data_IF_365983774387
#
_entry.id   IF_365983774387
#
_cell.length_a   1.000
_cell.length_b   1.000
_cell.length_c   1.000
_cell.angle_alpha   90.00
_cell.angle_beta   90.00
_cell.angle_gamma   90.00
#
_symmetry.space_group_name_H-M   'P 1'
#
loop_
_entity.id
_entity.type
_entity.pdbx_description
1 polymer ?
#
# COMPACT_ATOMS: atom_id res chain seq x y z
N UNK A 1 34.10 0.82 -32.83
CA UNK A 1 33.75 1.25 -31.62
C UNK A 1 34.10 -0.04 -30.76
N UNK A 2 34.68 0.38 -29.34
CA UNK A 2 34.79 -0.66 -28.34
C UNK A 2 33.18 -0.69 -27.81
N UNK A 3 32.18 -1.23 -28.12
CA UNK A 3 30.88 -1.41 -27.44
C UNK A 3 29.86 -2.64 -27.74
N UNK A 4 29.49 -3.41 -26.29
CA UNK A 4 28.79 -4.42 -26.68
C UNK A 4 27.84 -4.40 -27.69
N UNK A 5 26.46 -5.91 -27.73
CA UNK A 5 25.49 -5.49 -28.10
C UNK A 5 24.63 -4.26 -28.02
N UNK A 6 24.27 -3.53 -28.71
CA UNK A 6 23.97 -2.23 -28.38
C UNK A 6 22.46 -2.02 -28.16
N UNK A 7 21.67 -3.17 -28.67
CA UNK A 7 20.10 -3.35 -28.17
C UNK A 7 19.92 -4.70 -28.15
N UNK A 8 18.80 -4.86 -27.17
CA UNK A 8 17.94 -6.21 -26.73
C UNK A 8 16.79 -6.07 -27.76
N UNK A 9 16.52 -5.17 -29.24
CA UNK A 9 15.66 -5.36 -29.98
C UNK A 9 16.18 -6.35 -31.26
N UNK A 10 17.14 -7.30 -31.04
CA UNK A 10 17.35 -7.83 -32.05
C UNK A 10 17.11 -9.11 -32.29
N UNK A 11 15.92 -9.37 -31.76
CA UNK A 11 14.81 -10.20 -32.38
C UNK A 11 13.73 -9.57 -33.25
N UNK A 12 14.11 -8.17 -33.28
CA UNK A 12 12.93 -7.63 -34.41
C UNK A 12 13.86 -7.30 -35.87
N UNK A 13 15.21 -7.82 -35.79
CA UNK A 13 15.72 -7.35 -36.77
C UNK A 13 15.84 -8.72 -37.74
N UNK A 14 15.66 -9.48 -37.20
CA UNK A 14 15.89 -11.10 -37.80
C UNK A 14 14.55 -10.94 -38.68
N UNK A 15 13.09 -10.22 -38.92
CA UNK A 15 12.40 -10.59 -39.42
C UNK A 15 11.75 -9.57 -40.47
N UNK A 16 13.14 -8.42 -40.54
CA UNK A 16 12.65 -7.01 -41.81
C UNK A 16 13.93 -7.76 -42.50
N UNK A 17 14.72 -8.65 -42.86
CA UNK A 17 15.82 -9.02 -43.44
C UNK A 17 15.18 -9.45 -45.31
N UNK A 18 14.12 -8.69 -45.17
CA UNK A 18 14.25 -9.20 -46.72
C UNK A 18 13.74 -8.07 -47.72
N UNK A 19 14.46 -7.11 -47.66
CA UNK A 19 14.27 -6.03 -48.30
C UNK A 19 16.16 -6.10 -49.49
N UNK A 20 15.39 -6.30 -50.55
CA UNK A 20 16.73 -6.62 -51.67
C UNK A 20 17.29 -5.27 -51.80
N UNK A 21 16.65 -3.65 -51.70
CA UNK A 21 17.11 -2.63 -52.39
C UNK A 21 18.30 -2.09 -51.37
N UNK A 22 19.57 -2.12 -52.06
CA UNK A 22 21.17 -1.60 -51.41
C UNK A 22 20.79 -0.02 -51.64
N UNK A 23 20.02 0.78 -51.74
CA UNK A 23 19.81 2.10 -51.85
C UNK A 23 19.24 3.23 -50.27
N UNK A 24 18.39 1.75 -49.81
CA UNK A 24 17.63 2.69 -48.27
C UNK A 24 18.86 2.62 -47.38
N UNK A 25 19.02 3.01 -46.69
CA UNK A 25 20.18 3.12 -45.78
C UNK A 25 19.57 2.20 -44.12
N UNK A 26 20.03 1.53 -44.02
CA UNK A 26 19.09 0.78 -42.84
C UNK A 26 19.31 1.65 -41.58
N UNK A 27 17.35 2.17 -41.49
CA UNK A 27 17.36 2.49 -39.91
C UNK A 27 17.84 1.65 -39.27
N UNK A 28 18.68 1.82 -38.36
CA UNK A 28 19.32 1.45 -37.17
C UNK A 28 18.32 2.05 -35.68
N UNK A 29 17.09 1.68 -35.18
CA UNK A 29 16.59 2.12 -34.33
C UNK A 29 17.04 1.62 -32.95
N UNK A 30 17.86 2.59 -32.36
CA UNK A 30 18.68 2.96 -30.96
C UNK A 30 17.71 3.11 -29.87
N UNK A 31 17.53 1.96 -28.99
CA UNK A 31 17.20 1.93 -27.91
C UNK A 31 18.28 2.40 -27.15
N UNK A 32 18.27 4.05 -26.58
CA UNK A 32 19.47 4.49 -25.33
C UNK A 32 18.15 4.13 -24.00
N UNK A 33 18.95 2.86 -23.10
CA UNK A 33 18.37 3.22 -22.12
C UNK A 33 19.05 4.37 -21.13
N UNK A 34 18.82 5.40 -21.04
CA UNK A 34 19.57 6.45 -19.80
C UNK A 34 19.31 6.07 -18.18
N UNK A 35 19.65 6.22 -17.64
CA UNK A 35 19.66 6.30 -15.91
C UNK A 35 18.80 6.61 -15.30
N UNK A 36 17.81 7.77 -16.47
CA UNK A 36 16.68 8.67 -16.05
C UNK A 36 15.81 8.47 -16.51
N UNK A 37 15.61 7.40 -17.03
CA UNK A 37 14.17 7.18 -18.24
C UNK A 37 14.26 7.05 -19.80
N UNK A 38 13.50 6.03 -20.14
CA UNK A 38 14.40 5.99 -21.89
C UNK A 38 13.27 7.05 -22.23
N UNK A 39 13.96 7.72 -23.33
CA UNK A 39 13.34 8.63 -24.20
C UNK A 39 13.68 8.11 -25.19
N UNK A 40 13.05 7.26 -26.38
CA UNK A 40 13.32 7.47 -27.99
C UNK A 40 12.46 8.60 -28.08
N UNK A 41 13.62 9.86 -28.79
CA UNK A 41 13.59 10.93 -29.75
C UNK A 41 13.86 10.39 -30.83
N UNK A 42 13.13 9.94 -31.67
CA UNK A 42 13.20 9.48 -32.99
C UNK A 42 13.07 11.36 -33.73
N UNK A 43 14.32 11.84 -33.73
CA UNK A 43 14.53 13.10 -34.31
C UNK A 43 13.47 13.68 -34.95
N UNK A 44 12.68 13.76 -35.31
CA UNK A 44 11.22 14.56 -35.75
C UNK A 44 11.69 14.68 -37.24
N UNK A 45 12.75 14.70 -38.24
CA UNK A 45 13.40 15.04 -38.96
C UNK A 45 13.38 13.38 -39.40
N UNK A 46 14.39 12.66 -38.67
CA UNK A 46 14.28 11.45 -39.36
C UNK A 46 12.70 10.49 -39.44
N UNK A 47 11.92 10.62 -38.97
CA UNK A 47 10.52 10.16 -39.08
C UNK A 47 9.52 11.30 -40.19
N UNK A 48 10.39 12.16 -40.98
CA UNK A 48 9.42 13.12 -41.70
C UNK A 48 9.46 13.14 -43.04
N UNK A 49 10.88 12.79 -43.54
CA UNK A 49 11.95 12.56 -44.17
C UNK A 49 12.44 11.26 -44.81
N UNK A 50 12.52 10.29 -43.89
CA UNK A 50 13.31 9.09 -44.15
C UNK A 50 12.47 7.99 -44.20
N UNK A 51 10.86 8.22 -43.48
CA UNK A 51 9.66 6.92 -43.43
C UNK A 51 8.64 7.66 -44.78
N UNK A 52 9.01 7.07 -46.31
CA UNK A 52 8.50 6.80 -47.26
C UNK A 52 6.67 6.51 -46.91
N UNK A 53 5.80 6.61 -47.16
CA UNK A 53 4.48 6.54 -46.36
C UNK A 53 4.09 5.20 -46.70
N UNK A 54 4.97 4.55 -47.95
CA UNK A 54 4.58 2.93 -47.86
C UNK A 54 5.36 2.31 -46.65
N UNK A 55 5.97 3.01 -45.76
CA UNK A 55 6.92 2.16 -44.82
C UNK A 55 5.68 2.16 -43.58
N UNK A 56 4.86 2.90 -43.42
CA UNK A 56 4.15 2.75 -42.11
C UNK A 56 3.28 1.94 -42.25
N UNK A 57 2.99 0.78 -43.00
CA UNK A 57 2.44 -0.37 -43.12
C UNK A 57 3.66 -1.40 -42.65
N UNK A 58 4.37 -1.33 -42.36
CA UNK A 58 5.61 -2.25 -42.22
C UNK A 58 5.45 -3.01 -40.62
N UNK A 59 5.37 -4.64 -40.52
CA UNK A 59 5.18 -5.16 -39.36
C UNK A 59 6.34 -4.78 -38.27
N UNK A 60 7.67 -4.05 -38.71
CA UNK A 60 8.45 -3.96 -38.24
C UNK A 60 8.63 -2.72 -37.19
N UNK A 61 7.63 -1.79 -37.09
CA UNK A 61 7.35 -0.57 -36.62
C UNK A 61 7.13 -0.84 -34.93
N UNK A 62 7.20 -2.32 -34.50
CA UNK A 62 6.91 -2.23 -33.22
C UNK A 62 7.39 -1.32 -31.97
N UNK A 63 6.93 -0.44 -31.49
CA UNK A 63 7.53 -0.03 -30.63
C UNK A 63 8.53 -0.81 -29.79
N UNK A 64 9.84 -0.15 -29.04
CA UNK A 64 10.46 -0.83 -28.10
C UNK A 64 9.64 -1.25 -27.00
N UNK A 65 9.75 -2.32 -26.52
CA UNK A 65 8.95 -1.95 -24.78
C UNK A 65 9.58 -1.26 -23.71
N UNK A 66 8.60 -0.64 -23.09
CA UNK A 66 9.35 0.16 -21.84
C UNK A 66 9.07 -1.00 -20.60
N UNK A 67 10.27 -1.02 -20.27
CA UNK A 67 10.29 -1.57 -18.66
C UNK A 67 10.25 -1.19 -17.93
N UNK A 68 9.56 -1.39 -16.42
CA UNK A 68 8.74 -0.54 -15.46
C UNK A 68 8.25 -0.76 -14.67
N UNK A 69 7.97 -0.32 -13.65
CA UNK A 69 6.68 -0.73 -12.63
C UNK A 69 5.43 -0.46 -13.25
N UNK A 70 4.77 -1.46 -13.72
CA UNK A 70 3.07 -0.55 -14.19
C UNK A 70 2.22 -1.03 -13.35
N UNK A 71 1.93 -1.24 -12.36
CA UNK A 71 1.08 -1.05 -11.03
C UNK A 71 0.97 0.22 -10.76
N UNK A 72 -0.32 0.52 -10.52
CA UNK A 72 -0.42 2.05 -10.47
C UNK A 72 -0.47 2.27 -8.94
N UNK A 73 -0.92 0.97 -7.98
CA UNK A 73 -0.65 1.36 -6.69
C UNK A 73 1.13 1.66 -5.94
N UNK A 74 1.66 1.17 -7.15
CA UNK A 74 3.05 0.85 -6.59
C UNK A 74 3.56 2.49 -6.47
N UNK A 75 4.65 3.18 -5.95
CA UNK A 75 5.18 4.17 -4.94
C UNK A 75 6.15 4.58 -6.38
N UNK A 76 6.13 3.68 -7.14
CA UNK A 76 7.46 3.77 -8.29
C UNK A 76 6.61 3.27 -9.42
N UNK A 77 5.38 3.76 -9.69
CA UNK A 77 4.77 3.33 -10.90
C UNK A 77 5.23 4.14 -11.86
N UNK A 78 5.12 3.47 -13.23
CA UNK A 78 5.78 4.34 -14.39
C UNK A 78 4.53 4.33 -15.59
N UNK A 79 3.87 5.02 -15.83
CA UNK A 79 2.85 5.26 -16.69
C UNK A 79 3.21 5.06 -18.43
N UNK A 80 4.24 5.20 -18.58
CA UNK A 80 5.07 4.98 -19.74
C UNK A 80 5.52 4.17 -19.65
N UNK A 81 5.99 2.96 -18.80
CA UNK A 81 5.88 1.19 -18.96
C UNK A 81 4.75 0.59 -19.67
N UNK A 82 4.94 -0.35 -20.31
CA UNK A 82 4.39 -1.10 -21.18
C UNK A 82 4.57 -2.90 -21.10
N UNK A 83 5.73 -2.97 -19.86
CA UNK A 83 6.29 -4.44 -19.69
C UNK A 83 6.60 -3.70 -18.70
N UNK A 84 5.96 -5.01 -17.38
CA UNK A 84 6.43 -4.81 -16.22
C UNK A 84 7.64 -6.09 -15.86
N UNK A 85 8.58 -4.99 -15.36
CA UNK A 85 10.00 -5.54 -15.08
C UNK A 85 10.11 -6.19 -13.28
N UNK A 86 9.21 -5.83 -12.94
CA UNK A 86 8.93 -6.42 -11.46
C UNK A 86 9.96 -5.50 -10.30
N UNK A 87 10.20 -4.47 -10.97
CA UNK A 87 10.67 -3.28 -10.15
C UNK A 87 9.73 -2.64 -9.14
N UNK A 88 8.18 -3.20 -8.76
CA UNK A 88 7.56 -2.90 -8.16
C UNK A 88 7.70 -2.22 -6.59
N UNK A 89 7.94 -0.99 -6.17
CA UNK A 89 8.00 -0.64 -4.69
C UNK A 89 6.77 -0.49 -4.77
N UNK A 90 6.30 -0.81 -2.76
CA UNK A 90 5.05 -0.37 -2.43
C UNK A 90 5.52 0.13 -0.72
N UNK A 91 4.64 1.03 -0.15
CA UNK A 91 4.75 1.66 0.85
C UNK A 91 4.33 0.78 1.94
N UNK A 92 4.89 0.67 2.77
CA UNK A 92 4.31 -0.59 4.49
C UNK A 92 2.91 -0.21 4.64
N UNK A 93 1.96 -1.29 5.14
CA UNK A 93 1.31 -0.39 5.40
C UNK A 93 0.96 0.29 7.04
N UNK A 94 -0.15 1.08 6.64
CA UNK A 94 -0.54 2.44 7.70
C UNK A 94 -1.29 2.13 8.41
N UNK A 95 -1.44 2.54 9.59
CA UNK A 95 -2.48 1.80 11.05
C UNK A 95 -3.27 3.37 11.33
N UNK A 96 -4.74 3.12 11.52
CA UNK A 96 -5.10 3.96 12.36
C UNK A 96 -5.98 3.64 13.10
N UNK A 97 -6.98 3.89 14.26
CA UNK A 97 -7.84 3.12 14.52
C UNK A 97 -9.49 4.14 15.26
N UNK A 98 -10.43 3.64 15.54
CA UNK A 98 -11.37 4.08 15.98
C UNK A 98 -11.11 3.25 17.50
N UNK A 99 -11.34 3.73 18.55
CA UNK A 99 -10.97 3.13 19.94
C UNK A 99 -12.19 3.81 20.85
N UNK A 100 -13.26 2.21 21.15
CA UNK A 100 -14.38 2.40 21.77
C UNK A 100 -14.00 2.13 22.99
N UNK A 101 -13.70 3.04 24.40
CA UNK A 101 -13.81 3.16 25.79
C UNK A 101 -14.96 2.28 26.37
N UNK A 102 -15.10 1.33 27.32
CA UNK A 102 -15.72 0.41 28.09
C UNK A 102 -16.81 1.73 28.57
N UNK A 103 -18.16 1.13 28.40
CA UNK A 103 -19.42 1.74 28.74
C UNK A 103 -19.21 2.58 30.60
N UNK A 104 -19.18 1.40 31.23
CA UNK A 104 -19.32 1.32 32.91
C UNK A 104 -17.84 0.48 33.31
N UNK A 105 -17.90 1.08 34.23
CA UNK A 105 -16.83 0.12 35.33
C UNK A 105 -16.97 -1.09 35.19
N UNK A 106 -15.87 -2.21 34.99
CA UNK A 106 -15.95 -3.45 35.11
C UNK A 106 -16.65 -4.10 33.74
N UNK A 107 -17.05 -3.85 33.13
CA UNK A 107 -17.34 -3.94 31.68
C UNK A 107 -16.70 -4.17 30.93
N UNK A 108 -16.70 -4.99 29.99
CA UNK A 108 -15.96 -5.98 28.58
C UNK A 108 -16.62 -5.34 27.23
N UNK A 109 -17.25 -4.47 27.18
CA UNK A 109 -17.88 -3.82 25.59
C UNK A 109 -16.78 -2.83 25.34
N UNK A 110 -15.65 -2.82 25.22
CA UNK A 110 -14.43 -2.08 24.62
C UNK A 110 -14.50 -2.36 23.36
N UNK A 111 -13.62 -1.61 22.09
CA UNK A 111 -13.55 -2.30 20.75
C UNK A 111 -12.63 -1.68 20.24
N UNK A 112 -12.11 -1.80 19.41
CA UNK A 112 -10.71 -1.25 18.49
C UNK A 112 -11.17 -1.93 16.53
N UNK A 113 -11.81 -0.77 16.45
CA UNK A 113 -11.84 -0.80 14.55
C UNK A 113 -10.26 0.24 14.16
N UNK A 114 -9.79 -1.31 13.81
CA UNK A 114 -8.77 -0.63 12.74
C UNK A 114 -8.90 -0.53 11.13
N UNK A 115 -8.33 0.31 10.85
CA UNK A 115 -8.18 0.87 9.15
C UNK A 115 -6.98 0.67 8.71
N UNK A 116 -6.48 -0.06 8.01
CA UNK A 116 -5.27 -0.14 7.26
C UNK A 116 -5.41 0.37 5.71
N UNK A 117 -4.11 1.36 5.75
CA UNK A 117 -4.07 1.62 4.52
C UNK A 117 -2.65 1.52 3.98
N UNK A 118 -2.61 1.59 2.39
CA UNK A 118 -1.05 1.56 1.50
C UNK A 118 -0.50 -0.54 2.13
N UNK A 119 0.69 -0.97 1.57
CA UNK A 119 0.84 -1.92 1.76
C UNK A 119 0.40 -2.83 0.53
N UNK A 120 0.52 -4.23 0.48
CA UNK A 120 0.02 -4.89 -0.34
C UNK A 120 -1.04 -6.10 0.34
N UNK A 121 -2.19 -5.86 -0.40
CA UNK A 121 -2.93 -7.44 0.18
C UNK A 121 -2.62 -8.66 -0.15
N UNK A 122 -3.29 -9.79 0.50
CA UNK A 122 -3.97 -9.80 2.00
C UNK A 122 -3.06 -9.18 2.69
N UNK A 123 -3.45 -8.35 4.00
CA UNK A 123 -2.68 -8.67 5.44
C UNK A 123 -3.52 -9.43 5.94
N UNK A 124 -2.08 -9.94 6.98
CA UNK A 124 -2.39 -10.56 8.14
C UNK A 124 -2.30 -9.71 9.53
N UNK A 125 -2.66 -10.27 10.74
CA UNK A 125 -3.24 -9.68 11.72
C UNK A 125 -2.76 -10.24 12.99
N UNK A 126 -2.23 -9.87 13.83
CA UNK A 126 -1.93 -10.08 14.78
C UNK A 126 -1.45 -9.40 16.74
N UNK A 127 -2.89 -9.57 16.87
CA UNK A 127 -2.73 -9.12 18.23
C UNK A 127 -2.15 -9.28 19.51
N UNK A 128 -2.09 -8.47 20.43
CA UNK A 128 -1.36 -8.81 21.75
C UNK A 128 -2.01 -10.15 22.42
N UNK A 129 -3.55 -9.78 22.57
CA UNK A 129 -4.53 -10.39 23.25
C UNK A 129 -4.54 -12.27 22.26
N UNK A 130 -4.03 -12.63 21.39
CA UNK A 130 -3.76 -13.60 20.69
C UNK A 130 -5.09 -13.65 19.33
N UNK A 131 -5.79 -12.44 19.12
CA UNK A 131 -6.87 -12.42 18.06
C UNK A 131 -6.12 -12.10 16.66
N UNK A 132 -6.79 -12.38 15.88
CA UNK A 132 -6.03 -12.44 14.58
C UNK A 132 -7.34 -11.96 13.36
N UNK A 133 -7.75 -11.02 13.88
CA UNK A 133 -9.14 -10.55 12.84
C UNK A 133 -8.56 -8.87 13.04
N UNK A 134 -8.67 -8.08 11.32
CA UNK A 134 -8.80 -6.65 11.75
C UNK A 134 -9.80 -6.37 13.10
N UNK A 135 -10.55 -5.98 12.66
CA UNK A 135 -11.74 -5.50 14.47
C UNK A 135 -11.30 -6.40 15.57
N UNK A 136 -11.29 -5.72 17.09
CA UNK A 136 -11.62 -6.59 18.22
C UNK A 136 -12.29 -5.88 18.93
N UNK A 137 -13.39 -6.78 19.08
CA UNK A 137 -14.56 -6.53 20.66
C UNK A 137 -14.05 -6.91 21.87
N UNK A 138 -14.96 -6.51 22.85
CA UNK A 138 -15.97 -7.10 23.96
C UNK A 138 -14.20 -7.33 24.81
N UNK A 139 -13.50 -5.91 24.77
CA UNK A 139 -12.57 -6.08 25.48
C UNK A 139 -12.44 -5.45 26.96
N UNK A 140 -11.58 -6.15 27.85
CA UNK A 140 -11.48 -5.57 28.91
C UNK A 140 -10.64 -4.15 28.89
N UNK A 141 -10.67 -3.27 29.95
CA UNK A 141 -9.52 -2.18 29.92
C UNK A 141 -8.14 -2.70 29.93
N UNK A 142 -7.38 -2.08 29.05
CA UNK A 142 -5.73 -2.73 28.48
C UNK A 142 -5.51 -1.99 27.31
N UNK A 143 -4.24 -2.28 27.46
CA UNK A 143 -3.52 -1.77 26.25
C UNK A 143 -3.75 -3.26 25.46
N UNK A 144 -3.51 -2.66 23.73
CA UNK A 144 -3.62 -3.90 22.62
C UNK A 144 -2.92 -3.06 21.66
N UNK A 145 -1.85 -3.89 21.38
CA UNK A 145 -0.56 -4.17 20.20
C UNK A 145 -0.80 -4.56 19.66
N UNK A 146 -0.92 -4.13 17.89
CA UNK A 146 -1.00 -5.27 16.99
C UNK A 146 0.38 -4.78 15.87
N UNK A 147 0.48 -6.51 15.56
CA UNK A 147 1.30 -6.34 14.54
C UNK A 147 0.53 -6.67 12.57
N UNK A 148 0.59 -5.86 11.81
CA UNK A 148 -0.28 -6.18 10.50
C UNK A 148 0.84 -6.36 9.43
N UNK A 149 1.06 -7.42 9.16
CA UNK A 149 2.11 -7.85 8.20
C UNK A 149 1.41 -7.91 6.38
N UNK A 150 1.57 -7.36 6.02
CA UNK A 150 1.49 -7.19 4.28
C UNK A 150 1.57 -8.66 3.30
N UNK A 151 1.28 -7.95 2.20
CA UNK A 151 1.73 -9.75 0.89
C UNK A 151 3.68 -9.46 1.05
N UNK A 152 3.88 -9.07 0.96
CA UNK A 152 5.21 -8.66 0.83
C UNK A 152 6.36 -9.26 1.71
N UNK A 153 5.25 -9.21 2.85
CA UNK A 153 6.32 -9.43 4.49
C UNK A 153 6.86 -8.10 4.82
N UNK A 154 6.20 -6.82 4.83
CA UNK A 154 6.33 -5.75 5.13
C UNK A 154 5.52 -5.75 6.79
N UNK A 155 5.97 -5.16 7.69
CA UNK A 155 5.34 -4.79 8.97
C UNK A 155 5.37 -3.72 10.11
N UNK A 156 3.65 -3.30 9.95
CA UNK A 156 3.51 -2.36 10.80
C UNK A 156 2.73 -3.04 12.11
N UNK A 157 3.53 -1.77 13.21
CA UNK A 157 2.88 -2.13 14.61
C UNK A 157 2.19 -1.08 14.99
N UNK A 158 1.27 -0.82 16.01
CA UNK A 158 0.64 -0.33 16.95
C UNK A 158 0.73 -0.29 17.87
N UNK A 159 -0.38 0.32 19.02
CA UNK A 159 -0.90 0.02 20.20
C UNK A 159 -1.94 1.22 20.64
N UNK A 160 -3.00 0.35 20.94
CA UNK A 160 -4.09 1.22 21.83
C UNK A 160 -4.32 0.90 22.94
N UNK A 161 -4.81 1.98 23.73
CA UNK A 161 -5.49 1.50 24.96
C UNK A 161 -6.68 1.82 24.74
N UNK A 162 -7.37 1.11 25.73
CA UNK A 162 -8.93 1.27 26.38
C UNK A 162 -8.89 1.76 27.59
N UNK A 163 -9.65 2.60 28.15
CA UNK A 163 -10.02 3.04 29.28
C UNK A 163 -11.17 2.71 30.02
N UNK A 164 -11.33 2.42 31.02
CA UNK A 164 -12.69 2.30 32.12
C UNK A 164 -13.04 3.56 33.01
N UNK A 165 -14.31 3.87 33.13
CA UNK A 165 -14.88 5.11 34.01
C UNK A 165 -14.50 4.64 35.44
N UNK A 166 -14.82 5.90 36.42
CA UNK A 166 -14.22 5.31 37.62
C UNK A 166 -15.43 4.45 38.23
N UNK A 167 -15.21 4.14 39.22
CA UNK A 167 -16.36 3.50 40.18
C UNK A 167 -17.11 4.17 40.43
N UNK A 168 -18.38 4.09 40.53
CA UNK A 168 -19.42 5.07 41.54
C UNK A 168 -18.64 4.73 42.97
N UNK A 169 -18.97 5.65 43.94
CA UNK A 169 -18.49 5.51 45.19
C UNK A 169 -19.66 6.26 46.03
N UNK A 170 -20.42 5.70 46.42
CA UNK A 170 -21.41 6.38 47.73
C UNK A 170 -20.84 6.63 48.91
N UNK A 171 -20.43 7.37 49.91
CA UNK A 171 -19.94 7.63 50.99
C UNK A 171 -21.93 7.98 51.48
N UNK A 172 -22.11 6.82 52.85
CA UNK A 172 -23.07 7.84 53.61
C UNK A 172 -22.66 7.79 55.06
N UNK A 173 -23.79 8.66 55.57
CA UNK A 173 -23.40 9.05 57.04
C UNK A 173 -25.07 8.15 57.97
N UNK A 174 -24.64 7.51 59.01
CA UNK A 174 -25.93 7.40 59.62
C UNK A 174 -25.61 7.70 60.62
N UNK A 175 -26.85 8.57 61.34
CA UNK A 175 -27.29 8.97 62.46
C UNK A 175 -28.47 7.66 63.67
N UNK A 176 -27.42 7.63 64.37
CA UNK A 176 -28.31 6.54 64.96
C UNK A 176 -30.09 7.08 65.69
N UNK A 177 -30.77 6.81 65.77
CA UNK A 177 -32.03 6.83 67.09
C UNK A 177 -31.05 7.21 68.27
N UNK A 178 -31.85 8.66 68.54
CA UNK A 178 -31.77 9.17 70.15
C UNK A 178 -32.18 8.04 70.96
N UNK A 179 -33.10 7.41 71.26
CA UNK A 179 -33.01 6.17 72.10
C UNK A 179 -34.09 5.50 71.76
N UNK A 180 -34.20 3.88 72.52
CA UNK A 180 -35.25 2.80 72.16
C UNK A 180 -36.70 3.45 72.20
N UNK A 181 -37.34 3.14 70.91
CA UNK A 181 -38.50 3.64 70.01
C UNK A 181 -38.59 4.94 69.75
N UNK A 182 -37.70 5.52 69.81
CA UNK A 182 -37.53 6.86 68.43
C UNK A 182 -36.88 6.54 66.93
N UNK A 183 -37.63 7.20 66.14
CA UNK A 183 -37.76 7.25 64.78
C UNK A 183 -36.81 7.88 64.04
N UNK A 184 -36.07 9.11 64.69
CA UNK A 184 -35.18 10.31 64.57
C UNK A 184 -33.88 9.57 63.80
N UNK A 185 -33.92 7.99 63.68
CA UNK A 185 -32.52 7.33 63.18
C UNK A 185 -32.81 8.51 61.23
N UNK A 186 -31.33 8.66 60.75
CA UNK A 186 -31.33 8.69 59.26
C UNK A 186 -29.95 8.45 58.70
N UNK A 187 -30.13 8.03 57.09
CA UNK A 187 -29.32 7.96 56.30
C UNK A 187 -29.22 8.87 55.17
N UNK A 188 -27.89 9.60 55.32
CA UNK A 188 -27.86 10.61 54.22
C UNK A 188 -26.60 9.85 53.38
N UNK A 189 -26.58 9.97 51.90
CA UNK A 189 -25.83 9.70 50.88
C UNK A 189 -24.72 11.33 50.33
#
# INVERSE_FOLDING_TARGET
WPGGPIDNCVSVEGNCTNNPSPQLGTIMSYCHTTSSGSIIDFHQVVVNNALNPGILGASCLTLCPFYGCTDSNATNYDSTATVDDSSCMYAPPQLSAVVNNISCHASNDGSIDLVVSGGLTPYTFIWSNGLFTEDINNLPPGIYSINVTDALGQISSASYIITEPNPITATYAVTNTSGVGMSDGSISV
#
